data_IF_561056589801
#
_entry.id   IF_561056589801
#
_cell.length_a   1.000
_cell.length_b   1.000
_cell.length_c   1.000
_cell.angle_alpha   90.00
_cell.angle_beta   90.00
_cell.angle_gamma   90.00
#
_symmetry.space_group_name_H-M   'P 1'
#
loop_
_entity.id
_entity.type
_entity.pdbx_description
1 polymer ?
#
# COMPACT_ATOMS: atom_id res chain seq x y z
N UNK A 1 -35.74 -3.44 -30.10
CA UNK A 1 -33.87 -3.42 -30.44
C UNK A 1 -33.65 -1.99 -30.16
N UNK A 2 -34.72 -0.63 -30.28
CA UNK A 2 -34.52 0.34 -29.95
C UNK A 2 -35.07 1.79 -28.89
N UNK A 3 -35.92 0.51 -27.81
CA UNK A 3 -36.13 1.43 -26.99
C UNK A 3 -35.18 1.83 -26.01
N UNK A 4 -34.10 0.43 -25.70
CA UNK A 4 -33.58 0.88 -24.75
C UNK A 4 -32.07 1.88 -24.95
N UNK A 5 -31.76 2.14 -26.10
CA UNK A 5 -31.16 3.14 -26.18
C UNK A 5 -31.60 4.44 -26.06
N UNK A 6 -32.92 4.80 -26.23
CA UNK A 6 -33.45 6.26 -25.91
C UNK A 6 -33.98 6.24 -24.66
N UNK A 7 -33.97 5.08 -23.65
CA UNK A 7 -33.72 5.25 -22.05
C UNK A 7 -32.46 5.48 -21.80
N UNK A 8 -31.94 4.96 -22.30
CA UNK A 8 -30.19 4.95 -21.82
C UNK A 8 -29.54 6.51 -22.32
N UNK A 9 -30.10 6.93 -23.55
CA UNK A 9 -30.21 8.72 -23.18
C UNK A 9 -30.24 9.83 -23.03
N UNK A 10 -31.88 8.79 -21.97
CA UNK A 10 -32.61 10.33 -21.49
C UNK A 10 -32.07 9.57 -19.71
N UNK A 11 -31.43 8.78 -19.52
CA UNK A 11 -30.85 8.76 -18.07
C UNK A 11 -29.55 9.75 -18.26
N UNK A 12 -29.07 9.32 -19.23
CA UNK A 12 -27.70 10.20 -19.34
C UNK A 12 -27.76 11.92 -19.31
N UNK A 13 -28.93 12.02 -19.93
CA UNK A 13 -29.21 13.51 -19.88
C UNK A 13 -29.96 13.76 -18.56
N UNK A 14 -30.26 13.34 -17.84
CA UNK A 14 -31.05 13.68 -16.39
C UNK A 14 -29.80 13.31 -15.51
N UNK A 15 -28.98 12.50 -15.46
CA UNK A 15 -27.35 12.46 -15.04
C UNK A 15 -26.61 13.66 -15.19
N UNK A 16 -26.50 14.12 -16.03
CA UNK A 16 -25.74 15.29 -16.45
C UNK A 16 -26.20 16.29 -16.26
N UNK A 17 -27.88 16.57 -16.10
CA UNK A 17 -28.23 17.80 -15.76
C UNK A 17 -28.03 18.03 -14.08
N UNK A 18 -28.15 16.82 -13.12
CA UNK A 18 -28.48 17.03 -11.92
C UNK A 18 -26.64 16.99 -11.90
N UNK A 19 -25.47 16.57 -12.16
CA UNK A 19 -24.25 16.91 -11.83
C UNK A 19 -23.93 18.52 -12.25
N UNK A 20 -24.51 18.81 -13.12
CA UNK A 20 -24.56 20.25 -13.45
C UNK A 20 -25.20 21.69 -12.18
N UNK A 21 -26.39 20.67 -12.14
CA UNK A 21 -27.40 21.41 -10.95
C UNK A 21 -26.98 21.41 -9.37
N UNK A 22 -25.95 20.00 -9.27
CA UNK A 22 -25.29 19.93 -8.32
C UNK A 22 -24.12 20.91 -7.88
N UNK A 23 -23.30 20.85 -8.86
CA UNK A 23 -22.77 21.98 -8.78
C UNK A 23 -22.57 23.09 -8.84
N UNK A 24 -23.80 24.00 -9.96
CA UNK A 24 -24.48 25.07 -9.39
C UNK A 24 -24.59 25.22 -7.88
N UNK A 25 -25.62 24.64 -7.00
CA UNK A 25 -25.61 24.69 -5.71
C UNK A 25 -24.67 24.55 -4.71
N UNK A 26 -23.70 23.59 -5.13
CA UNK A 26 -22.93 22.96 -3.88
C UNK A 26 -21.38 23.63 -4.24
N UNK A 27 -21.19 24.49 -5.81
CA UNK A 27 -19.59 24.59 -5.51
C UNK A 27 -19.00 23.35 -6.19
N UNK A 28 -19.07 22.17 -5.45
CA UNK A 28 -18.16 20.89 -5.98
C UNK A 28 -18.73 19.91 -6.82
N UNK A 29 -17.81 19.46 -7.53
CA UNK A 29 -17.68 18.96 -8.85
C UNK A 29 -18.49 17.43 -8.35
N UNK A 30 -18.63 16.57 -9.27
CA UNK A 30 -18.67 14.87 -9.33
C UNK A 30 -18.22 14.23 -8.14
N UNK A 31 -16.83 14.52 -8.70
CA UNK A 31 -15.33 14.23 -8.25
C UNK A 31 -15.09 14.24 -6.54
N UNK A 32 -14.94 15.76 -6.83
CA UNK A 32 -15.19 15.86 -5.07
C UNK A 32 -16.38 15.67 -4.11
N UNK A 33 -17.46 15.52 -5.04
CA UNK A 33 -18.30 15.19 -3.85
C UNK A 33 -18.53 13.53 -3.39
N UNK A 34 -17.94 12.62 -4.64
CA UNK A 34 -17.25 11.30 -4.60
C UNK A 34 -16.62 11.12 -3.00
N UNK A 35 -14.89 12.34 -3.62
CA UNK A 35 -13.80 12.21 -2.34
C UNK A 35 -14.63 12.76 -1.22
N UNK A 36 -15.38 13.40 -0.88
CA UNK A 36 -15.67 14.01 0.51
C UNK A 36 -16.56 13.24 1.14
N UNK A 37 -17.22 12.54 0.41
CA UNK A 37 -18.52 11.49 0.89
C UNK A 37 -17.83 10.40 2.34
N UNK A 38 -17.51 10.88 3.33
CA UNK A 38 -17.12 10.00 4.29
C UNK A 38 -17.93 8.84 4.74
N UNK A 39 -19.15 9.03 4.11
CA UNK A 39 -19.94 7.82 4.81
C UNK A 39 -20.01 6.42 3.99
N UNK A 40 -18.89 7.14 2.88
CA UNK A 40 -18.82 5.27 1.71
C UNK A 40 -17.36 5.10 2.38
N UNK A 41 -17.35 3.31 2.19
CA UNK A 41 -16.26 2.94 2.31
C UNK A 41 -15.14 3.10 1.13
N UNK A 42 -13.86 3.32 1.57
CA UNK A 42 -12.62 3.91 0.20
C UNK A 42 -13.06 2.97 -0.73
N UNK A 43 -13.12 1.65 -0.78
CA UNK A 43 -12.92 0.59 -2.06
C UNK A 43 -14.63 1.20 -2.92
N UNK A 44 -15.61 1.83 -2.48
CA UNK A 44 -16.91 1.87 -2.95
C UNK A 44 -16.48 3.46 -3.63
N UNK A 45 -15.85 4.14 -2.88
CA UNK A 45 -15.31 5.71 -3.72
C UNK A 45 -14.39 5.61 -4.62
N UNK A 46 -13.78 4.54 -4.82
CA UNK A 46 -12.71 4.57 -5.86
C UNK A 46 -13.51 3.82 -7.14
N UNK A 47 -14.50 2.84 -6.93
CA UNK A 47 -15.53 2.65 -7.86
C UNK A 47 -16.26 3.39 -8.71
N UNK A 48 -16.98 4.10 -7.65
CA UNK A 48 -17.70 5.08 -8.47
C UNK A 48 -16.34 6.04 -9.16
N UNK A 49 -15.56 6.66 -8.36
CA UNK A 49 -14.61 7.36 -9.46
C UNK A 49 -14.55 6.86 -10.88
N UNK A 50 -13.66 5.37 -10.78
CA UNK A 50 -13.48 4.82 -11.98
C UNK A 50 -15.04 4.69 -12.98
N UNK A 51 -16.29 4.40 -12.51
CA UNK A 51 -17.78 4.49 -13.48
C UNK A 51 -17.55 5.93 -13.78
N UNK A 52 -17.58 7.08 -13.17
CA UNK A 52 -17.54 8.50 -13.50
C UNK A 52 -16.91 8.96 -14.62
N UNK A 53 -15.59 8.16 -14.66
CA UNK A 53 -14.39 8.44 -15.76
C UNK A 53 -14.49 7.64 -17.32
N UNK A 54 -15.08 6.38 -16.76
CA UNK A 54 -15.73 5.28 -18.16
C UNK A 54 -17.08 6.29 -18.91
N UNK A 55 -17.87 6.61 -17.89
CA UNK A 55 -19.11 7.07 -18.31
C UNK A 55 -18.87 8.60 -19.23
N UNK A 56 -17.47 9.30 -19.23
CA UNK A 56 -17.42 10.57 -19.86
C UNK A 56 -16.94 10.39 -21.06
N UNK A 57 -16.35 9.09 -20.99
CA UNK A 57 -15.81 8.61 -22.10
C UNK A 57 -16.34 7.76 -23.55
N UNK A 58 -17.90 8.24 -23.50
CA UNK A 58 -18.49 7.27 -24.59
C UNK A 58 -19.34 7.96 -25.62
N UNK A 59 -19.43 9.07 -25.06
CA UNK A 59 -20.41 10.07 -26.27
C UNK A 59 -20.50 11.67 -26.82
N UNK A 60 -19.08 12.17 -26.18
CA UNK A 60 -18.51 13.80 -26.93
C UNK A 60 -17.38 13.42 -27.89
N UNK A 61 -16.56 12.44 -27.94
CA UNK A 61 -15.27 11.78 -28.07
C UNK A 61 -15.12 13.16 -29.99
N UNK A 62 -16.42 13.08 -30.66
CA UNK A 62 -16.28 13.22 -31.98
C UNK A 62 -16.33 15.25 -32.01
N UNK A 63 -16.67 15.95 -30.94
CA UNK A 63 -17.13 17.04 -30.95
C UNK A 63 -16.08 17.87 -30.46
N UNK A 64 -15.43 16.74 -29.43
CA UNK A 64 -14.59 17.24 -28.22
C UNK A 64 -13.18 17.13 -28.54
N UNK A 65 -12.96 16.40 -29.79
CA UNK A 65 -11.72 16.26 -30.82
C UNK A 65 -11.01 17.98 -31.38
N UNK A 66 -11.88 18.38 -31.44
CA UNK A 66 -12.31 19.82 -31.78
C UNK A 66 -11.98 20.84 -31.37
N UNK A 67 -12.26 21.34 -29.64
CA UNK A 67 -11.96 21.48 -28.76
C UNK A 67 -10.42 20.77 -28.08
N UNK A 68 -9.96 19.87 -28.59
CA UNK A 68 -8.53 19.32 -27.73
C UNK A 68 -7.37 19.99 -28.13
N UNK A 69 -7.36 20.80 -29.18
CA UNK A 69 -5.95 21.89 -29.02
C UNK A 69 -6.04 22.47 -27.89
N UNK A 70 -7.37 22.76 -27.39
CA UNK A 70 -7.41 23.52 -25.63
C UNK A 70 -7.59 22.65 -24.71
N UNK A 71 -7.41 21.22 -24.67
CA UNK A 71 -7.97 20.43 -23.61
C UNK A 71 -6.10 19.40 -23.75
N UNK A 72 -5.37 20.06 -24.32
CA UNK A 72 -3.78 19.26 -23.64
C UNK A 72 -3.54 19.31 -22.35
N UNK A 73 -3.56 20.48 -21.36
CA UNK A 73 -3.87 20.17 -20.05
C UNK A 73 -4.84 19.37 -19.50
N UNK A 74 -6.21 18.91 -20.10
CA UNK A 74 -7.11 18.55 -19.69
C UNK A 74 -6.42 16.61 -19.72
N UNK A 75 -6.28 16.57 -20.84
CA UNK A 75 -5.31 15.67 -21.27
C UNK A 75 -4.52 14.45 -20.01
N UNK A 76 -3.43 15.89 -19.75
CA UNK A 76 -2.30 16.13 -19.15
C UNK A 76 -3.26 15.12 -17.42
N UNK A 77 -4.23 16.13 -17.17
CA UNK A 77 -4.41 15.82 -15.34
C UNK A 77 -4.98 14.66 -15.62
N UNK A 78 -6.12 14.16 -16.91
CA UNK A 78 -6.97 12.34 -16.75
C UNK A 78 -5.73 11.73 -16.71
N UNK A 79 -4.42 11.98 -17.24
CA UNK A 79 -3.46 11.31 -17.24
C UNK A 79 -2.77 10.85 -15.97
N UNK A 80 -2.43 12.01 -15.67
CA UNK A 80 -1.75 12.15 -14.24
C UNK A 80 -2.76 11.49 -13.00
N UNK A 81 -4.25 11.64 -13.32
CA UNK A 81 -5.01 11.34 -11.92
C UNK A 81 -4.85 9.45 -12.33
N UNK A 82 -5.28 8.51 -14.03
CA UNK A 82 -4.98 7.30 -13.65
C UNK A 82 -3.94 6.63 -13.65
N UNK A 83 -2.39 7.41 -13.83
CA UNK A 83 -1.52 6.84 -13.08
C UNK A 83 -1.45 6.90 -11.63
N UNK A 84 -2.13 8.02 -10.50
CA UNK A 84 -2.40 7.79 -9.08
C UNK A 84 -2.89 6.73 -8.70
N UNK A 85 -4.02 6.76 -9.64
CA UNK A 85 -5.22 5.79 -8.99
C UNK A 85 -4.35 4.01 -9.02
N UNK A 86 -3.89 3.96 -10.01
CA UNK A 86 -2.93 2.41 -10.59
C UNK A 86 -1.68 2.40 -9.42
N UNK A 87 -1.52 3.82 -9.14
CA UNK A 87 -0.17 3.84 -8.08
C UNK A 87 -0.56 3.07 -6.49
N UNK A 88 -1.47 3.89 -6.40
CA UNK A 88 -2.16 3.54 -4.93
C UNK A 88 -3.18 1.86 -5.17
N UNK A 89 -3.25 1.51 -6.37
CA UNK A 89 -4.07 0.31 -6.36
C UNK A 89 -2.62 -0.60 -6.11
N UNK A 90 -1.38 -0.37 -7.07
CA UNK A 90 -0.19 -1.30 -6.33
C UNK A 90 0.44 -1.30 -4.81
N UNK A 91 0.22 0.05 -4.49
CA UNK A 91 0.25 0.19 -2.62
C UNK A 91 -0.63 -0.78 -1.87
N UNK A 92 -1.50 -0.92 -2.71
CA UNK A 92 -2.16 -1.39 -1.84
C UNK A 92 -2.07 -3.41 -1.73
N UNK A 93 -2.09 -3.63 -2.60
CA UNK A 93 -1.39 -5.31 -3.00
C UNK A 93 -0.29 -5.23 -3.02
N UNK A 94 0.89 -4.75 -2.35
CA UNK A 94 2.05 -4.52 -1.48
C UNK A 94 1.87 -4.30 -0.21
N UNK A 95 1.09 -3.86 0.32
CA UNK A 95 0.50 -3.50 1.92
C UNK A 95 0.01 -4.91 2.57
N UNK A 96 -0.87 -5.75 1.06
CA UNK A 96 -1.55 -7.17 1.33
C UNK A 96 -0.46 -8.18 1.54
N UNK A 97 0.04 -8.08 0.20
CA UNK A 97 1.51 -9.04 0.33
C UNK A 97 2.78 -8.66 1.57
N UNK A 98 3.02 -7.86 2.16
CA UNK A 98 3.49 -7.67 3.40
C UNK A 98 2.96 -7.67 4.90
N UNK A 99 1.55 -7.76 4.55
CA UNK A 99 0.79 -8.25 5.90
C UNK A 99 0.53 -9.48 6.06
N UNK A 100 0.81 -10.72 4.34
CA UNK A 100 0.81 -11.71 4.44
C UNK A 100 2.00 -12.51 4.86
N UNK A 101 3.23 -11.89 4.79
CA UNK A 101 4.27 -12.20 5.14
C UNK A 101 4.55 -12.24 6.81
N UNK A 102 3.72 -10.70 7.18
CA UNK A 102 3.97 -10.62 8.65
C UNK A 102 3.30 -11.35 9.42
N UNK A 103 1.94 -12.09 8.96
CA UNK A 103 1.21 -13.38 9.66
C UNK A 103 1.60 -14.23 9.47
N UNK A 104 2.58 -14.81 9.16
CA UNK A 104 3.73 -16.13 9.45
C UNK A 104 4.40 -16.20 10.54
N UNK A 105 4.01 -17.06 11.33
CA UNK A 105 4.13 -17.22 12.57
C UNK A 105 5.54 -17.20 12.69
N UNK A 106 6.40 -16.95 13.64
CA UNK A 106 7.47 -17.43 13.39
C UNK A 106 7.84 -18.65 14.27
N UNK A 107 9.09 -19.64 14.40
CA UNK A 107 8.65 -21.00 14.93
C UNK A 107 10.07 -21.66 14.92
N UNK A 108 10.48 -22.71 15.96
CA UNK A 108 11.76 -22.87 16.11
C UNK A 108 12.19 -24.38 15.12
N UNK A 109 10.46 -24.54 14.72
CA UNK A 109 10.39 -26.10 13.52
C UNK A 109 11.11 -25.79 12.32
N UNK A 110 10.85 -24.82 12.08
CA UNK A 110 10.78 -24.32 10.32
C UNK A 110 12.36 -23.98 10.29
N UNK A 111 13.14 -24.86 9.39
CA UNK A 111 14.61 -24.73 9.15
C UNK A 111 14.53 -23.00 8.56
N UNK A 112 13.97 -22.86 7.69
CA UNK A 112 14.18 -21.64 7.30
C UNK A 112 13.98 -19.98 8.56
N UNK A 113 13.42 -20.51 9.08
CA UNK A 113 13.15 -19.66 10.45
C UNK A 113 14.62 -20.01 11.55
N UNK A 114 14.87 -20.63 11.77
CA UNK A 114 16.19 -20.95 12.23
C UNK A 114 17.71 -20.27 11.95
N UNK A 115 17.22 -20.99 10.56
CA UNK A 115 18.83 -20.20 10.07
C UNK A 115 18.90 -18.90 9.92
N UNK A 116 17.75 -18.11 9.64
CA UNK A 116 17.73 -16.78 10.29
C UNK A 116 18.04 -16.05 11.62
N UNK A 117 17.83 -17.14 12.37
CA UNK A 117 18.19 -16.58 13.69
C UNK A 117 19.69 -17.11 13.83
N UNK A 118 20.37 -17.73 13.36
CA UNK A 118 21.40 -18.32 13.15
C UNK A 118 22.59 -16.97 12.52
N UNK A 119 22.16 -16.59 11.45
CA UNK A 119 22.58 -15.89 10.61
C UNK A 119 22.69 -14.09 11.56
N UNK A 120 21.92 -14.16 12.58
CA UNK A 120 21.36 -12.89 13.59
C UNK A 120 22.55 -12.82 14.54
N UNK A 121 22.38 -14.05 14.97
CA UNK A 121 23.15 -14.75 16.15
C UNK A 121 24.68 -14.52 15.63
N UNK A 122 25.31 -15.06 14.69
CA UNK A 122 26.53 -15.18 14.42
C UNK A 122 26.93 -14.06 14.25
N UNK A 123 26.45 -12.34 13.40
CA UNK A 123 26.52 -11.23 13.08
C UNK A 123 26.59 -10.51 14.44
N UNK A 124 25.54 -10.65 15.53
CA UNK A 124 25.18 -9.74 16.37
C UNK A 124 25.69 -10.38 17.25
N UNK A 125 25.86 -11.60 17.74
CA UNK A 125 26.07 -11.91 18.65
C UNK A 125 27.92 -12.33 19.26
N UNK A 126 28.02 -13.04 17.51
CA UNK A 126 29.67 -13.05 17.76
C UNK A 126 30.77 -12.35 17.24
N UNK A 127 30.49 -11.31 17.83
CA UNK A 127 31.24 -9.80 17.53
C UNK A 127 32.70 -9.96 18.18
N UNK A 128 32.98 -10.92 19.18
CA UNK A 128 34.18 -10.65 19.72
C UNK A 128 34.89 -11.91 19.25
N UNK A 129 35.93 -11.66 19.13
CA UNK A 129 37.29 -12.13 18.50
C UNK A 129 37.61 -13.88 19.01
N UNK A 130 36.78 -13.90 20.07
CA UNK A 130 36.99 -15.79 20.85
C UNK A 130 35.95 -16.54 21.24
N UNK A 131 34.29 -15.63 20.84
CA UNK A 131 33.60 -16.58 21.16
C UNK A 131 32.66 -17.37 19.80
N UNK A 132 32.97 -18.69 19.95
CA UNK A 132 32.58 -19.82 18.57
C UNK A 132 31.46 -20.80 19.58
N UNK A 133 30.83 -19.85 20.43
CA UNK A 133 29.69 -20.84 20.81
C UNK A 133 28.46 -20.82 19.79
N UNK A 134 28.19 -22.23 19.83
CA UNK A 134 26.42 -22.39 19.11
C UNK A 134 25.81 -21.69 19.15
N UNK A 135 24.69 -21.23 18.31
CA UNK A 135 23.24 -20.80 18.46
C UNK A 135 22.71 -21.87 19.22
N UNK A 136 21.76 -20.93 20.90
CA UNK A 136 21.56 -21.23 21.10
C UNK A 136 19.82 -20.54 21.34
N UNK A 137 18.98 -20.99 21.31
CA UNK A 137 17.42 -20.56 20.95
C UNK A 137 17.05 -20.05 22.54
N UNK A 138 17.51 -20.30 23.66
CA UNK A 138 17.12 -20.02 24.86
C UNK A 138 18.16 -19.45 24.94
N UNK A 139 18.98 -18.34 25.42
CA UNK A 139 20.01 -17.76 25.85
C UNK A 139 19.99 -16.03 25.91
N UNK A 140 20.37 -15.88 27.59
CA UNK A 140 20.65 -14.38 27.92
C UNK A 140 21.71 -13.40 27.09
N UNK A 141 22.14 -14.02 26.23
CA UNK A 141 23.04 -13.17 24.60
C UNK A 141 21.92 -12.47 23.89
N UNK A 142 20.28 -13.08 24.16
CA UNK A 142 19.64 -12.34 22.99
C UNK A 142 19.12 -11.24 24.02
N UNK A 143 18.73 -11.38 24.88
CA UNK A 143 18.56 -10.32 25.97
C UNK A 143 19.56 -9.19 26.09
N UNK A 144 20.89 -9.25 25.70
CA UNK A 144 22.34 -8.71 25.50
C UNK A 144 22.30 -7.70 24.58
N UNK A 145 21.68 -8.21 23.02
CA UNK A 145 21.88 -7.76 21.58
C UNK A 145 20.34 -6.93 21.57
N UNK A 146 19.40 -6.84 22.80
CA UNK A 146 18.17 -6.19 23.34
C UNK A 146 16.66 -6.39 22.63
N UNK A 147 16.66 -8.05 22.88
CA UNK A 147 15.27 -8.83 22.64
C UNK A 147 14.96 -9.05 23.90
N UNK A 148 13.60 -8.70 24.11
CA UNK A 148 12.73 -8.70 25.62
C UNK A 148 13.23 -9.78 26.73
N UNK A 149 13.51 -10.40 25.89
CA UNK A 149 13.72 -12.25 26.60
C UNK A 149 15.13 -13.05 26.47
N UNK A 150 15.15 -14.23 27.41
CA UNK A 150 16.23 -15.14 26.78
C UNK A 150 15.71 -15.79 25.68
N UNK A 151 14.63 -15.84 25.20
CA UNK A 151 14.28 -16.51 23.69
C UNK A 151 13.44 -15.69 22.63
N UNK A 152 14.19 -15.06 22.09
CA UNK A 152 14.09 -14.35 20.56
C UNK A 152 12.13 -14.56 20.39
N UNK A 153 12.28 -15.43 20.31
CA UNK A 153 10.78 -16.36 19.21
C UNK A 153 9.67 -15.20 20.24
N UNK A 154 9.20 -15.09 21.17
CA UNK A 154 8.71 -14.15 22.01
C UNK A 154 8.38 -12.87 21.49
N UNK A 155 9.75 -12.12 20.51
CA UNK A 155 9.45 -11.11 20.14
C UNK A 155 8.62 -10.94 18.54
N UNK A 156 8.72 -11.83 17.91
CA UNK A 156 8.06 -11.45 16.66
C UNK A 156 6.83 -12.22 16.73
N UNK A 157 5.74 -12.13 18.11
CA UNK A 157 4.20 -12.39 18.20
C UNK A 157 3.27 -11.79 17.30
N UNK A 158 3.96 -10.34 16.85
CA UNK A 158 2.99 -9.11 16.25
C UNK A 158 3.35 -8.97 15.16
N UNK A 159 4.89 -8.98 14.52
CA UNK A 159 6.07 -8.52 13.56
C UNK A 159 5.82 -10.09 12.40
N UNK A 160 5.65 -10.80 13.29
CA UNK A 160 5.94 -12.39 12.47
C UNK A 160 7.28 -12.59 11.80
N UNK A 161 7.56 -13.29 10.28
CA UNK A 161 8.59 -13.48 9.73
C UNK A 161 9.23 -12.53 8.88
N UNK A 162 7.99 -11.38 8.69
CA UNK A 162 9.01 -10.00 8.46
C UNK A 162 9.69 -9.04 9.32
N UNK A 163 9.47 -9.29 10.43
CA UNK A 163 9.87 -8.81 12.02
C UNK A 163 11.42 -9.59 12.08
N UNK A 164 11.49 -10.90 11.61
CA UNK A 164 12.82 -11.89 11.70
C UNK A 164 13.36 -11.42 10.46
N UNK A 165 12.94 -11.44 9.55
CA UNK A 165 13.63 -10.98 7.97
C UNK A 165 14.24 -9.54 8.13
N UNK A 166 13.52 -8.83 8.19
CA UNK A 166 13.85 -7.44 8.87
C UNK A 166 15.07 -7.18 10.02
N UNK A 167 15.18 -7.50 10.79
CA UNK A 167 16.25 -8.03 11.78
C UNK A 167 17.64 -8.48 11.12
N UNK A 168 17.29 -9.73 10.45
CA UNK A 168 18.94 -10.49 9.77
C UNK A 168 18.38 -9.44 8.67
N UNK A 169 18.05 -8.59 8.25
CA UNK A 169 18.41 -7.96 6.36
C UNK A 169 19.63 -6.33 7.65
N UNK A 170 19.04 -6.08 8.56
CA UNK A 170 19.04 -5.01 9.59
C UNK A 170 21.26 -5.65 9.92
N UNK A 171 20.94 -6.75 10.52
CA UNK A 171 22.07 -7.11 11.10
C UNK A 171 23.42 -7.26 9.75
N UNK A 172 23.51 -7.32 8.55
CA UNK A 172 24.56 -7.50 7.39
C UNK A 172 24.93 -6.00 7.59
N UNK A 173 24.16 -4.81 8.19
CA UNK A 173 25.25 -4.02 7.73
C UNK A 173 25.21 -3.09 9.21
N UNK A 174 26.50 -2.99 10.15
CA UNK A 174 26.89 -2.56 10.93
C UNK A 174 26.33 -1.17 11.07
N UNK A 175 27.02 -0.47 10.09
CA UNK A 175 27.05 0.85 9.39
C UNK A 175 25.71 1.66 9.58
N UNK A 176 24.61 0.93 9.55
CA UNK A 176 23.29 1.80 9.36
C UNK A 176 22.37 1.57 10.53
N UNK A 177 22.60 0.46 11.38
CA UNK A 177 22.59 0.28 12.84
C UNK A 177 22.53 1.53 13.57
N UNK A 178 24.05 2.07 13.65
CA UNK A 178 24.60 2.73 14.29
C UNK A 178 24.15 4.21 14.38
N UNK A 179 23.96 4.76 13.32
CA UNK A 179 23.69 6.01 12.56
C UNK A 179 21.93 6.03 13.42
N UNK A 180 21.82 5.06 13.13
CA UNK A 180 19.93 5.73 13.55
C UNK A 180 19.78 5.52 14.99
N UNK A 181 20.55 5.45 15.70
CA UNK A 181 20.58 5.21 17.66
C UNK A 181 21.06 6.82 17.89
N UNK A 182 21.64 7.19 17.00
CA UNK A 182 22.75 9.11 16.98
C UNK A 182 22.00 10.33 16.24
N UNK A 183 20.68 9.75 16.37
CA UNK A 183 19.83 10.96 15.80
C UNK A 183 19.72 11.99 17.28
N UNK A 184 20.14 13.36 17.13
CA UNK A 184 19.81 13.82 18.54
C UNK A 184 18.42 13.75 18.88
#
# INVERSE_FOLDING_TARGET
MSLSFGFRMISQLLLSFQNIFMYILTGKSLLERIIVNRQLPFPLRVYQIKNSINFTSTKNLNHEIEQIKNDRKKSLIHDQLYTVIHKLELYQILIKQINDIRNIKVTSTEPEHLDLFEKIWSRLVIQSKNDHEPMNMISKRWTKIGFQGPNPLTDFRGMGLLGLQSIEYLSRDQITCLTYVNIP
#
